data_IF_417142670877
#
_entry.id   IF_417142670877
#
_cell.length_a   1.000
_cell.length_b   1.000
_cell.length_c   1.000
_cell.angle_alpha   90.00
_cell.angle_beta   90.00
_cell.angle_gamma   90.00
#
_symmetry.space_group_name_H-M   'P 1'
#
loop_
_entity.id
_entity.type
_entity.pdbx_description
1 polymer ?
#
# COMPACT_ATOMS: atom_id res chain seq x y z
N UNK A 1 -13.29 18.90 -19.78
CA UNK A 1 -12.39 19.32 -18.93
C UNK A 1 -11.42 19.84 -19.76
N UNK A 2 -10.67 21.09 -19.26
CA UNK A 2 -10.31 21.76 -19.71
C UNK A 2 -8.53 21.87 -19.17
N UNK A 3 -7.71 20.78 -19.59
CA UNK A 3 -6.36 20.31 -18.76
C UNK A 3 -5.18 21.26 -19.73
N UNK A 4 -4.40 22.19 -19.29
CA UNK A 4 -3.26 22.12 -19.95
C UNK A 4 -1.92 21.99 -19.40
N UNK A 5 -1.35 21.13 -20.62
CA UNK A 5 -0.13 20.32 -20.42
C UNK A 5 0.98 21.13 -19.87
N UNK A 6 2.17 20.56 -19.30
CA UNK A 6 3.83 21.22 -19.39
C UNK A 6 3.92 20.79 -20.71
N UNK A 7 5.44 21.50 -21.16
CA UNK A 7 5.87 21.31 -22.71
C UNK A 7 5.91 19.87 -22.58
N UNK A 8 6.26 19.54 -21.79
CA UNK A 8 7.13 18.07 -21.19
C UNK A 8 5.54 16.95 -21.66
N UNK A 9 5.00 17.20 -20.94
CA UNK A 9 3.94 15.85 -20.97
C UNK A 9 3.29 16.60 -22.35
N UNK A 10 3.28 17.44 -22.49
CA UNK A 10 2.85 17.57 -24.75
C UNK A 10 3.82 16.86 -25.44
N UNK A 11 4.96 16.90 -25.01
CA UNK A 11 6.01 16.06 -26.08
C UNK A 11 6.05 15.09 -25.89
N UNK A 12 6.13 14.12 -24.87
CA UNK A 12 5.80 12.83 -24.78
C UNK A 12 3.99 12.26 -25.39
N UNK A 13 2.92 12.70 -25.20
CA UNK A 13 1.69 12.59 -25.69
C UNK A 13 1.79 12.51 -27.40
N UNK A 14 2.53 13.26 -27.41
CA UNK A 14 2.65 13.63 -29.21
C UNK A 14 3.75 12.76 -29.76
N UNK A 15 4.72 12.48 -28.85
CA UNK A 15 5.28 11.26 -29.26
C UNK A 15 4.51 9.84 -29.18
N UNK A 16 3.62 9.89 -28.26
CA UNK A 16 2.77 8.52 -28.23
C UNK A 16 1.75 8.36 -29.45
N UNK A 17 1.34 9.43 -29.93
CA UNK A 17 0.27 9.86 -30.71
C UNK A 17 1.03 9.44 -32.15
N UNK A 18 2.25 9.96 -32.12
CA UNK A 18 3.14 9.16 -33.52
C UNK A 18 3.15 8.28 -33.75
N UNK A 19 3.72 7.45 -32.53
CA UNK A 19 4.29 6.00 -32.88
C UNK A 19 2.89 4.73 -32.71
N UNK A 20 1.42 5.76 -32.63
CA UNK A 20 0.02 4.92 -32.50
C UNK A 20 -0.04 4.16 -30.99
N UNK A 21 1.07 4.55 -30.56
CA UNK A 21 0.44 3.73 -28.59
C UNK A 21 -0.98 4.50 -28.05
N UNK A 22 -1.09 5.83 -28.64
CA UNK A 22 -2.50 6.37 -28.16
C UNK A 22 -3.37 6.69 -29.30
N UNK A 23 -4.52 7.00 -28.79
CA UNK A 23 -5.24 7.57 -30.82
C UNK A 23 -5.26 9.00 -29.98
N UNK A 24 -5.20 9.63 -29.03
CA UNK A 24 -5.33 11.08 -28.55
C UNK A 24 -4.73 11.48 -27.39
N UNK A 25 -4.98 13.25 -26.85
CA UNK A 25 -4.82 13.67 -25.86
C UNK A 25 -5.30 13.02 -24.98
N UNK A 26 -6.93 12.61 -25.08
CA UNK A 26 -7.89 12.06 -23.64
C UNK A 26 -7.46 10.82 -23.42
N UNK A 27 -6.89 9.93 -23.93
CA UNK A 27 -6.24 8.65 -23.66
C UNK A 27 -5.17 9.05 -23.07
N UNK A 28 -4.41 9.75 -23.29
CA UNK A 28 -3.07 9.72 -22.20
C UNK A 28 -3.87 10.02 -21.23
N UNK A 29 -4.67 11.37 -20.68
CA UNK A 29 -5.43 11.60 -19.37
C UNK A 29 -6.51 10.85 -18.93
N UNK A 30 -6.95 9.49 -19.41
CA UNK A 30 -7.46 8.73 -19.19
C UNK A 30 -6.75 7.34 -18.33
N UNK A 31 -5.14 7.31 -19.10
CA UNK A 31 -4.41 6.23 -18.35
C UNK A 31 -3.74 7.13 -17.18
N UNK A 32 -3.30 8.13 -17.54
CA UNK A 32 -3.26 8.96 -15.94
C UNK A 32 -4.44 8.74 -14.81
N UNK A 33 -5.19 9.11 -14.72
CA UNK A 33 -5.93 8.72 -14.31
C UNK A 33 -6.18 7.56 -13.40
N UNK A 34 -6.08 6.39 -14.33
CA UNK A 34 -6.23 5.28 -13.81
C UNK A 34 -4.80 4.92 -13.04
N UNK A 35 -4.12 5.33 -13.78
CA UNK A 35 -2.51 5.00 -12.68
C UNK A 35 -2.92 5.82 -11.48
N UNK A 36 -3.26 7.14 -11.47
CA UNK A 36 -3.48 8.00 -10.36
C UNK A 36 -4.68 7.08 -9.20
N UNK A 37 -5.84 6.66 -10.07
CA UNK A 37 -6.83 6.14 -9.17
C UNK A 37 -5.98 4.95 -8.62
N UNK A 38 -5.28 3.82 -9.07
CA UNK A 38 -4.77 2.73 -8.47
C UNK A 38 -3.87 3.00 -7.05
N UNK A 39 -2.84 4.14 -7.59
CA UNK A 39 -2.11 4.76 -6.31
C UNK A 39 -3.01 4.69 -5.06
N UNK A 40 -3.79 5.95 -5.23
CA UNK A 40 -5.25 6.83 -4.39
C UNK A 40 -5.67 5.38 -3.94
N UNK A 41 -6.10 4.34 -4.57
CA UNK A 41 -6.71 3.13 -3.35
C UNK A 41 -5.88 2.30 -2.09
N UNK A 42 -4.25 2.62 -3.15
CA UNK A 42 -3.29 1.84 -1.78
C UNK A 42 -3.19 2.81 -0.88
N UNK A 43 -3.01 4.49 -1.06
CA UNK A 43 -2.46 5.48 -0.11
C UNK A 43 -3.70 5.56 0.60
N UNK A 44 -5.13 5.31 0.30
CA UNK A 44 -5.65 5.02 1.54
C UNK A 44 -6.09 3.72 2.56
N UNK A 45 -5.40 2.79 1.75
CA UNK A 45 -5.19 1.73 2.43
C UNK A 45 -4.34 1.59 3.70
N UNK A 46 -3.08 2.32 3.39
CA UNK A 46 -2.11 2.71 4.13
C UNK A 46 -2.50 3.66 5.09
N UNK A 47 -3.11 4.47 4.70
CA UNK A 47 -3.70 5.64 5.67
C UNK A 47 -4.95 4.87 6.52
N UNK A 48 -5.66 3.97 5.95
CA UNK A 48 -6.51 3.67 7.14
C UNK A 48 -5.46 2.19 8.02
N UNK A 49 -4.62 1.85 8.06
CA UNK A 49 -3.67 0.89 8.81
C UNK A 49 -2.60 1.76 9.32
N UNK A 50 -2.46 2.94 9.32
CA UNK A 50 -1.78 3.85 9.80
C UNK A 50 -2.25 4.22 11.04
N UNK A 51 -3.89 4.88 10.86
CA UNK A 51 -4.93 5.55 11.51
C UNK A 51 -5.11 4.55 12.88
N UNK A 52 -5.27 2.82 12.09
CA UNK A 52 -5.67 2.13 13.41
C UNK A 52 -4.41 1.75 14.39
N UNK A 53 -3.40 1.88 13.99
CA UNK A 53 -2.18 1.05 14.84
C UNK A 53 -2.06 2.58 15.66
N UNK A 54 -2.19 3.63 15.11
CA UNK A 54 -1.94 5.22 16.21
C UNK A 54 -2.94 4.81 17.31
N UNK A 55 -4.16 4.50 16.55
CA UNK A 55 -5.71 4.34 17.97
C UNK A 55 -4.86 3.17 19.14
N UNK A 56 -4.65 2.15 18.67
CA UNK A 56 -3.92 0.94 19.22
C UNK A 56 -2.88 1.53 20.32
N UNK A 57 -1.85 2.29 20.15
CA UNK A 57 -0.94 2.28 20.63
C UNK A 57 -1.44 3.63 21.56
N UNK A 58 -2.64 4.54 21.17
CA UNK A 58 -3.40 5.12 22.05
C UNK A 58 -4.10 4.50 23.34
N UNK A 59 -4.79 3.56 23.12
CA UNK A 59 -5.49 2.82 23.75
C UNK A 59 -4.51 1.61 25.04
N UNK A 60 -3.06 1.66 24.55
CA UNK A 60 -2.76 1.01 25.56
C UNK A 60 -2.13 -0.27 24.89
N UNK A 61 -2.80 -1.02 23.71
CA UNK A 61 -2.62 -2.73 23.06
C UNK A 61 -1.13 -2.33 22.64
N UNK A 62 -0.24 -1.49 22.50
CA UNK A 62 1.01 -1.52 22.06
C UNK A 62 2.28 -2.32 23.29
N UNK A 63 2.87 -2.73 22.90
CA UNK A 63 4.44 -3.26 23.84
C UNK A 63 5.35 -2.38 23.42
N UNK A 64 5.89 -2.01 24.89
CA UNK A 64 6.70 -1.28 24.96
C UNK A 64 8.04 -2.25 24.92
N UNK A 65 9.26 -2.17 24.18
CA UNK A 65 10.53 -2.61 24.11
C UNK A 65 11.57 -1.71 24.55
N UNK A 66 12.20 -2.20 25.33
CA UNK A 66 13.08 -1.21 26.09
C UNK A 66 14.26 -1.72 25.81
N UNK A 67 14.70 -2.90 26.02
CA UNK A 67 15.93 -4.14 26.03
C UNK A 67 16.27 -5.01 24.95
N UNK A 68 16.98 -5.43 25.32
CA UNK A 68 17.19 -6.67 24.45
C UNK A 68 16.49 -7.83 25.31
N UNK A 69 16.34 -8.21 25.95
CA UNK A 69 15.73 -9.48 27.09
C UNK A 69 13.84 -9.57 26.69
N UNK A 70 13.33 -7.50 26.63
CA UNK A 70 11.97 -7.62 25.84
C UNK A 70 11.95 -8.23 25.14
N UNK A 71 12.42 -7.83 23.43
CA UNK A 71 12.17 -8.80 22.67
C UNK A 71 12.88 -10.30 22.76
N UNK A 72 14.14 -10.52 23.16
CA UNK A 72 13.57 -12.22 23.26
C UNK A 72 12.80 -12.15 24.21
N UNK A 73 12.06 -11.94 24.70
CA UNK A 73 10.27 -12.47 25.77
C UNK A 73 9.58 -12.42 24.46
N UNK A 74 9.65 -11.38 23.46
CA UNK A 74 8.33 -11.23 22.55
C UNK A 74 8.78 -12.15 21.21
N UNK A 75 9.74 -12.46 20.77
CA UNK A 75 10.14 -13.93 20.22
C UNK A 75 9.31 -15.41 20.75
N UNK A 76 10.05 -14.86 21.71
CA UNK A 76 9.35 -16.70 22.49
C UNK A 76 7.88 -16.72 22.76
N UNK A 77 7.41 -15.62 22.62
CA UNK A 77 5.78 -15.57 22.92
C UNK A 77 4.95 -15.49 21.60
N UNK A 78 5.58 -14.64 20.81
CA UNK A 78 5.19 -15.25 19.01
C UNK A 78 5.51 -16.55 18.69
N UNK A 79 6.72 -17.44 19.21
CA UNK A 79 6.75 -18.86 18.35
C UNK A 79 5.86 -19.93 19.18
N UNK A 80 5.45 -19.43 20.34
CA UNK A 80 4.57 -20.01 21.09
C UNK A 80 3.13 -20.13 20.71
N UNK A 81 2.92 -18.78 20.19
CA UNK A 81 1.55 -18.56 19.68
C UNK A 81 1.30 -19.35 18.19
N UNK A 82 2.40 -19.42 17.46
CA UNK A 82 2.53 -19.84 16.03
C UNK A 82 2.46 -21.66 16.27
N UNK A 83 2.82 -21.88 17.42
CA UNK A 83 3.05 -23.01 17.53
C UNK A 83 1.83 -24.03 18.00
N UNK A 84 1.27 -23.41 18.65
CA UNK A 84 -0.07 -23.23 19.41
C UNK A 84 -1.25 -23.01 18.65
N UNK A 85 -1.09 -22.58 17.56
CA UNK A 85 -2.15 -22.32 15.88
C UNK A 85 -1.69 -23.55 15.14
N UNK A 86 -0.81 -23.50 14.51
CA UNK A 86 -0.18 -24.93 13.87
C UNK A 86 -1.36 -25.94 14.44
N UNK A 87 -0.81 -26.33 15.62
CA UNK A 87 -1.63 -27.59 16.15
C UNK A 87 -2.82 -27.30 16.35
N UNK A 88 -3.32 -26.64 16.41
CA UNK A 88 -5.00 -26.46 16.58
C UNK A 88 -5.57 -26.25 14.87
N UNK A 89 -4.84 -26.38 14.02
CA UNK A 89 -5.35 -26.15 12.56
C UNK A 89 -5.31 -27.61 11.99
N UNK A 90 -6.96 -27.98 11.81
CA UNK A 90 -7.06 -29.42 11.78
C UNK A 90 -6.37 -30.12 9.95
N UNK A 91 -5.83 -31.08 10.13
CA UNK A 91 -5.23 -32.05 8.90
C UNK A 91 -6.38 -31.50 7.85
N UNK A 92 -6.14 -30.93 6.80
CA UNK A 92 -6.69 -31.02 5.70
C UNK A 92 -6.82 -32.57 4.76
N UNK A 93 -7.34 -34.07 5.00
CA UNK A 93 -7.09 -34.44 4.41
C UNK A 93 -7.99 -34.37 3.21
#
# INVERSE_FOLDING_TARGET
MDIQFSRDQQSFVREAIATGRIVNEEEAVRQALSLWEERERVRVEMLSKISRAHESVARGEGRRINSEDDLRQLASDVKQRGLARLRAEPIRS
#
